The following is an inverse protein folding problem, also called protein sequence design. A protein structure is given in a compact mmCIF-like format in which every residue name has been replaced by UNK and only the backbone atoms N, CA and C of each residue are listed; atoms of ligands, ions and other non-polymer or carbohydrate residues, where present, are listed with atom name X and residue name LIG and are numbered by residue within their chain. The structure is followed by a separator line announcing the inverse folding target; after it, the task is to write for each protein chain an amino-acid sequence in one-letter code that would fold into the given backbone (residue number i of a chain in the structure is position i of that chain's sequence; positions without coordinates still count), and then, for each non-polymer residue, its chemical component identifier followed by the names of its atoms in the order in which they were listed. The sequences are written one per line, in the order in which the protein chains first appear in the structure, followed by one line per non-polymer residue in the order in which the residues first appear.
data_IF_878616184850
#
_entry.id   IF_878616184850
#
_cell.length_a   1.000
_cell.length_b   1.000
_cell.length_c   1.000
_cell.angle_alpha   90.00
_cell.angle_beta   90.00
_cell.angle_gamma   90.00
#
_symmetry.space_group_name_H-M   'P 1'
#
loop_
_entity.id
_entity.type
_entity.pdbx_description
1 polymer ?
#
# COMPACT_ATOMS: atom_id res chain seq x y z
N UNK A 1 -25.14 17.56 -20.32
CA UNK A 1 -25.16 17.74 -19.51
C UNK A 1 -25.73 16.74 -18.02
N UNK A 2 -24.88 16.32 -17.46
CA UNK A 2 -24.94 15.70 -16.68
C UNK A 2 -25.52 14.95 -15.38
N UNK A 3 -24.33 13.81 -14.91
CA UNK A 3 -25.17 13.01 -14.03
C UNK A 3 -24.11 12.32 -13.75
N UNK A 4 -22.28 12.58 -13.37
CA UNK A 4 -21.53 12.64 -12.87
C UNK A 4 -22.19 12.57 -10.84
N UNK A 5 -22.75 10.88 -11.02
CA UNK A 5 -23.31 10.31 -9.20
C UNK A 5 -21.62 10.14 -8.86
N UNK A 6 -21.07 11.01 -8.27
CA UNK A 6 -20.03 11.29 -7.55
C UNK A 6 -20.73 10.35 -6.29
N UNK A 7 -20.65 9.03 -7.17
CA UNK A 7 -20.83 8.25 -5.21
C UNK A 7 -19.63 8.16 -5.10
N UNK A 8 -19.14 8.67 -4.00
CA UNK A 8 -18.46 8.30 -3.01
C UNK A 8 -18.89 7.17 -2.24
N UNK A 9 -17.65 6.15 -2.78
CA UNK A 9 -18.25 4.80 -2.48
C UNK A 9 -16.65 4.82 -1.33
N UNK A 10 -17.14 4.65 -0.25
CA UNK A 10 -16.14 4.78 0.85
C UNK A 10 -15.90 2.85 0.83
N UNK A 11 -15.06 3.05 0.09
CA UNK A 11 -14.03 1.60 -0.58
C UNK A 11 -13.81 1.07 0.64
N UNK A 12 -13.55 -0.11 1.61
CA UNK A 12 -12.99 -0.54 2.54
C UNK A 12 -12.60 -1.63 2.19
N UNK A 13 -11.03 -1.57 2.83
CA UNK A 13 -10.01 -3.16 2.66
C UNK A 13 -10.48 -4.46 2.61
N UNK A 14 -10.81 -5.01 1.36
CA UNK A 14 -11.03 -5.95 1.01
C UNK A 14 -10.47 -7.20 1.58
N UNK A 15 -9.24 -6.94 1.26
CA UNK A 15 -8.01 -7.43 0.95
C UNK A 15 -6.56 -7.25 1.01
N UNK A 16 -5.62 -7.57 2.64
CA UNK A 16 -4.49 -7.25 2.10
C UNK A 16 -3.03 -8.17 2.08
N UNK A 17 -2.46 -8.15 1.31
CA UNK A 17 -1.51 -9.07 1.30
C UNK A 17 -0.01 -8.46 1.32
N UNK A 18 0.66 -8.87 2.20
CA UNK A 18 2.21 -8.78 1.78
C UNK A 18 3.06 -9.38 0.60
N UNK A 19 3.46 -8.67 0.07
CA UNK A 19 4.25 -9.03 -1.85
C UNK A 19 5.46 -8.89 -1.50
N UNK A 20 6.53 -9.86 -2.62
CA UNK A 20 7.53 -9.87 -2.12
C UNK A 20 8.09 -9.12 -3.88
N UNK A 21 9.30 -8.40 -3.56
CA UNK A 21 9.57 -7.51 -5.16
C UNK A 21 11.02 -7.63 -4.91
N UNK A 22 11.58 -6.93 -6.17
CA UNK A 22 12.99 -6.45 -6.36
C UNK A 22 13.17 -5.10 -6.88
N UNK A 23 14.07 -4.75 -6.14
CA UNK A 23 14.32 -3.33 -6.29
C UNK A 23 15.94 -2.62 -6.65
N UNK A 24 16.52 -2.32 -7.75
CA UNK A 24 18.03 -2.01 -7.74
C UNK A 24 18.62 -1.56 -6.45
N UNK A 25 19.29 -1.60 -5.80
CA UNK A 25 20.18 -1.21 -4.18
C UNK A 25 21.21 -0.09 -5.24
N UNK A 26 21.08 1.25 -5.67
CA UNK A 26 22.35 1.76 -5.95
C UNK A 26 23.64 1.80 -5.49
N UNK A 27 23.34 1.68 -4.10
CA UNK A 27 24.70 1.72 -3.19
C UNK A 27 25.39 0.58 -2.85
N UNK A 28 24.68 -0.61 -3.29
CA UNK A 28 25.56 -2.07 -2.96
C UNK A 28 25.65 -2.26 -4.36
N UNK A 29 25.36 -1.57 -5.79
CA UNK A 29 25.64 -1.90 -7.01
C UNK A 29 25.06 -3.52 -7.44
N UNK A 30 23.40 -3.68 -6.22
CA UNK A 30 22.77 -5.30 -6.59
C UNK A 30 21.42 -5.35 -6.22
N UNK A 31 20.43 -6.17 -6.91
CA UNK A 31 19.45 -6.44 -6.56
C UNK A 31 19.24 -6.65 -5.24
N UNK A 32 18.50 -5.60 -4.46
CA UNK A 32 18.10 -6.00 -3.06
C UNK A 32 16.43 -6.32 -3.06
N UNK A 33 15.50 -7.60 -2.03
CA UNK A 33 14.59 -7.88 -1.88
C UNK A 33 13.99 -6.80 -1.37
N UNK A 34 13.27 -6.29 -1.85
CA UNK A 34 11.82 -5.37 -1.06
C UNK A 34 10.78 -5.93 -0.12
N UNK A 35 9.95 -5.53 0.04
CA UNK A 35 8.65 -6.02 0.67
C UNK A 35 7.74 -4.66 0.45
N UNK A 36 6.41 -5.33 0.03
CA UNK A 36 5.32 -4.00 -0.26
C UNK A 36 3.72 -4.79 0.02
N UNK A 37 3.21 -4.12 -0.08
CA UNK A 37 1.77 -4.69 -0.40
C UNK A 37 1.00 -4.70 -1.47
N UNK A 38 -0.04 -5.65 -1.67
CA UNK A 38 -0.96 -5.62 -2.75
C UNK A 38 -2.14 -5.39 -1.93
N UNK A 39 -3.19 -4.19 -2.19
CA UNK A 39 -4.46 -3.98 -1.62
C UNK A 39 -5.59 -4.06 -2.30
N UNK A 40 -6.68 -4.89 -1.81
CA UNK A 40 -7.74 -4.80 -2.94
C UNK A 40 -9.01 -4.43 -1.74
N UNK A 41 -9.08 -3.31 -2.68
CA UNK A 41 -11.02 -2.62 -2.16
C UNK A 41 -12.17 -2.97 -2.41
N UNK A 42 -13.29 -3.02 -1.64
CA UNK A 42 -14.44 -3.44 -1.90
C UNK A 42 -15.13 -2.89 -3.33
N UNK A 43 -14.58 -1.95 -4.28
CA UNK A 43 -14.94 -1.67 -5.12
C UNK A 43 -14.75 -2.25 -6.53
N UNK A 44 -13.62 -3.45 -6.19
CA UNK A 44 -12.36 -4.01 -6.91
C UNK A 44 -11.53 -3.24 -7.29
N UNK A 45 -11.00 -2.08 -7.19
CA UNK A 45 -9.89 -1.53 -7.36
C UNK A 45 -8.77 -2.51 -6.21
N UNK A 46 -7.63 -2.34 -7.00
CA UNK A 46 -6.12 -3.17 -6.62
C UNK A 46 -5.38 -2.38 -6.59
N UNK A 47 -4.68 -1.95 -5.68
CA UNK A 47 -3.49 -1.04 -5.56
C UNK A 47 -2.23 -1.86 -5.22
N UNK A 48 -1.01 -1.54 -6.06
CA UNK A 48 0.10 -2.09 -5.61
C UNK A 48 1.34 -1.23 -5.50
N UNK A 49 1.95 -1.55 -4.28
CA UNK A 49 2.73 -1.04 -3.31
C UNK A 49 3.88 -1.73 -3.68
N UNK A 50 4.85 -1.80 -4.55
CA UNK A 50 6.16 -3.21 -4.54
C UNK A 50 7.37 -2.84 -3.65
N UNK A 51 7.36 -1.14 -3.10
CA UNK A 51 8.87 -0.88 -3.05
C UNK A 51 8.43 -0.46 -0.95
N UNK A 52 8.07 -0.91 0.10
CA UNK A 52 8.35 -0.18 1.45
C UNK A 52 9.19 -0.37 2.26
N UNK A 53 10.06 -1.39 2.60
CA UNK A 53 10.81 -2.10 3.39
C UNK A 53 11.66 -3.02 2.65
N UNK A 54 12.76 -3.18 3.09
CA UNK A 54 14.09 -4.30 2.58
C UNK A 54 13.60 -5.28 3.93
N UNK A 55 12.57 -4.96 5.34
CA UNK A 55 12.11 -5.74 6.08
C UNK A 55 11.17 -6.59 5.99
N UNK A 56 10.45 -7.72 5.56
CA UNK A 56 9.49 -7.75 5.69
C UNK A 56 8.43 -7.82 6.95
N UNK A 57 9.03 -7.46 8.32
CA UNK A 57 8.01 -7.43 9.46
C UNK A 57 7.53 -5.99 9.18
N UNK A 58 7.95 -4.95 8.44
CA UNK A 58 7.86 -3.47 7.81
C UNK A 58 6.76 -3.89 7.60
N UNK A 59 6.62 -4.23 6.12
CA UNK A 59 4.96 -4.28 5.69
C UNK A 59 3.72 -5.28 5.96
N UNK A 60 4.50 -6.27 6.91
CA UNK A 60 3.31 -7.07 7.94
C UNK A 60 2.82 -5.95 8.77
N UNK A 61 4.03 -5.09 9.20
CA UNK A 61 2.62 -4.25 10.26
C UNK A 61 2.12 -3.08 9.81
N UNK A 62 2.26 -2.84 8.56
CA UNK A 62 1.28 -2.11 7.73
C UNK A 62 -0.02 -2.89 7.16
N UNK A 63 0.43 -4.15 6.65
CA UNK A 63 -0.72 -4.76 6.27
C UNK A 63 -1.74 -5.11 7.59
N UNK A 64 -1.23 -5.11 8.91
CA UNK A 64 -2.12 -4.96 9.73
C UNK A 64 -3.28 -3.91 10.40
N UNK A 65 -2.26 -2.85 10.14
CA UNK A 65 -3.23 -1.80 10.40
C UNK A 65 -4.16 -1.25 9.06
N UNK A 66 -3.89 -1.96 7.75
CA UNK A 66 -4.88 -1.50 6.88
C UNK A 66 -6.02 -2.75 6.71
N UNK A 67 -5.67 -3.89 7.27
CA UNK A 67 -6.31 -4.71 7.60
C UNK A 67 -8.37 -4.75 8.50
N UNK A 68 -9.48 -4.57 7.42
CA UNK A 68 -10.62 -4.16 7.87
C UNK A 68 -10.67 -2.55 7.47
N UNK A 69 -9.67 -1.67 7.39
CA UNK A 69 -9.77 -0.14 7.48
C UNK A 69 -10.67 0.54 6.33
N UNK A 70 -11.66 1.16 6.83
CA UNK A 70 -12.46 1.78 5.87
C UNK A 70 -11.78 2.90 5.61
N UNK A 71 -11.02 2.72 4.37
CA UNK A 71 -10.54 4.03 3.41
C UNK A 71 -10.92 4.34 2.10
N UNK A 72 -10.92 5.39 1.49
CA UNK A 72 -10.77 5.49 -0.21
C UNK A 72 -9.58 5.43 -0.42
N UNK A 73 -9.40 4.46 -1.58
CA UNK A 73 -8.41 4.16 -2.49
C UNK A 73 -6.98 5.36 -2.27
N UNK A 74 -7.71 6.35 -3.03
CA UNK A 74 -6.90 7.71 -3.14
C UNK A 74 -6.43 8.41 -1.94
N UNK A 75 -6.19 7.33 -0.79
CA UNK A 75 -5.67 7.65 0.58
C UNK A 75 -4.55 6.89 0.69
N UNK A 76 -4.88 6.01 0.08
CA UNK A 76 -3.76 5.04 0.38
C UNK A 76 -2.29 5.18 0.60
N UNK A 77 -1.65 5.91 -0.43
CA UNK A 77 -0.67 7.17 -0.95
C UNK A 77 -0.07 7.40 0.36
N UNK A 78 -0.57 8.83 0.63
CA UNK A 78 -0.88 9.22 1.73
C UNK A 78 -0.76 8.80 3.49
N UNK A 79 -1.13 7.23 3.32
CA UNK A 79 -1.28 6.87 4.61
C UNK A 79 -0.09 5.59 4.79
N UNK A 80 0.44 5.51 3.45
CA UNK A 80 1.62 4.73 3.62
C UNK A 80 3.14 5.71 3.52
N UNK A 81 2.86 7.09 2.90
CA UNK A 81 4.05 8.05 2.91
C UNK A 81 4.05 8.59 4.38
N UNK A 82 2.94 8.55 5.25
CA UNK A 82 2.77 8.78 6.67
C UNK A 82 3.49 7.91 7.54
N UNK A 83 3.48 6.70 7.04
CA UNK A 83 3.91 5.13 7.56
C UNK A 83 5.10 5.48 7.16
N UNK A 84 5.88 5.82 6.08
CA UNK A 84 6.90 5.60 6.21
C UNK A 84 8.21 6.36 6.53
N UNK A 85 7.11 8.11 6.81
CA UNK A 85 8.20 9.18 7.69
C UNK A 85 7.97 8.51 9.30
N UNK A 86 6.96 7.72 9.74
CA UNK A 86 7.15 7.12 11.12
C UNK A 86 8.50 6.00 11.11
N UNK A 87 8.74 5.39 10.33
CA UNK A 87 10.09 4.61 10.28
C UNK A 87 11.46 4.53 9.81
N UNK A 88 11.57 5.60 9.17
CA UNK A 88 12.47 6.81 8.74
C UNK A 88 12.75 8.05 8.86
N UNK A 89 12.26 9.01 9.69
CA UNK A 89 11.81 10.13 9.87
C UNK A 89 12.44 10.14 11.35
#
# INVERSE_FOLDING_TARGET
MSQMVLDCVIACVFSCEVVQSTCWNEMKERDEIVWGLRVQFSDGEIIYIPDISTKWSDAERLRKRLEGATLSAEFLPDIVDDYLGELYG
#
